data_IF_353256443190
#
_entry.id   IF_353256443190
#
_cell.length_a   1.000
_cell.length_b   1.000
_cell.length_c   1.000
_cell.angle_alpha   90.00
_cell.angle_beta   90.00
_cell.angle_gamma   90.00
#
_symmetry.space_group_name_H-M   'P 1'
#
loop_
_entity.id
_entity.type
_entity.pdbx_description
1 polymer ?
#
# COMPACT_ATOMS: atom_id res chain seq x y z
N UNK A 1 -6.24 2.88 36.60
CA UNK A 1 -5.35 2.17 36.74
C UNK A 1 -6.31 1.16 36.85
N UNK A 2 -6.45 1.02 35.38
CA UNK A 2 -7.48 -0.47 34.59
C UNK A 2 -6.50 -0.73 33.23
N UNK A 3 -6.59 0.31 32.28
CA UNK A 3 -5.79 0.19 30.95
C UNK A 3 -4.26 -0.19 31.07
N UNK A 4 -3.87 0.25 32.09
CA UNK A 4 -1.96 -0.21 32.03
C UNK A 4 -2.11 -1.78 32.48
N UNK A 5 -2.96 -2.46 33.59
CA UNK A 5 -3.06 -3.47 33.89
C UNK A 5 -3.94 -4.43 32.85
N UNK A 6 -4.84 -3.95 31.85
CA UNK A 6 -5.44 -4.73 30.87
C UNK A 6 -4.77 -4.71 29.55
N UNK A 7 -3.07 -3.49 29.49
CA UNK A 7 -2.83 -3.51 28.28
C UNK A 7 -1.32 -4.85 28.67
N UNK A 8 -1.03 -4.81 29.87
CA UNK A 8 -0.18 -5.80 30.22
C UNK A 8 -0.39 -7.44 30.26
N UNK A 9 -1.76 -7.45 30.48
CA UNK A 9 -2.72 -8.69 30.03
C UNK A 9 -2.88 -9.08 28.65
N UNK A 10 -3.26 -7.87 28.38
CA UNK A 10 -3.41 -8.12 26.91
C UNK A 10 -1.95 -8.44 26.22
N UNK A 11 -1.30 -8.06 25.87
CA UNK A 11 0.23 -8.89 25.63
C UNK A 11 0.64 -10.06 26.23
N UNK A 12 0.37 -10.31 27.56
CA UNK A 12 0.40 -11.48 27.73
C UNK A 12 -0.56 -12.97 27.12
N UNK A 13 -1.60 -12.39 26.51
CA UNK A 13 -2.95 -13.19 25.76
C UNK A 13 -3.83 -13.72 27.20
N UNK A 14 -3.79 -13.04 28.15
CA UNK A 14 -4.50 -13.12 29.54
C UNK A 14 -6.31 -12.74 28.87
N UNK A 15 -6.78 -13.58 28.24
CA UNK A 15 -7.97 -12.91 27.95
C UNK A 15 -9.29 -13.27 29.43
N UNK A 16 -9.30 -13.81 30.15
CA UNK A 16 -10.00 -14.16 31.16
C UNK A 16 -9.61 -12.63 31.83
N UNK A 17 -8.33 -12.35 32.56
CA UNK A 17 -8.13 -10.78 33.23
C UNK A 17 -8.84 -10.04 32.22
N UNK A 18 -8.99 -9.70 31.12
CA UNK A 18 -9.76 -8.49 30.10
C UNK A 18 -11.47 -8.83 30.39
N UNK A 19 -11.59 -9.81 30.46
CA UNK A 19 -13.00 -10.09 30.64
C UNK A 19 -13.56 -9.69 31.99
N UNK A 20 -13.11 -10.01 32.73
CA UNK A 20 -13.07 -9.25 34.23
C UNK A 20 -13.23 -8.23 34.42
N UNK A 21 -11.84 -7.33 33.57
CA UNK A 21 -11.82 -5.73 33.92
C UNK A 21 -13.20 -5.33 33.60
N UNK A 22 -13.37 -5.84 32.22
CA UNK A 22 -14.56 -5.00 31.15
C UNK A 22 -15.64 -5.67 32.27
N UNK A 23 -16.33 -6.80 32.88
CA UNK A 23 -17.12 -6.94 33.41
C UNK A 23 -17.62 -5.91 34.30
N UNK A 24 -16.02 -5.36 35.22
CA UNK A 24 -16.07 -4.79 36.68
C UNK A 24 -16.21 -3.15 35.73
N UNK A 25 -16.43 -3.36 34.69
CA UNK A 25 -16.22 -1.71 34.31
C UNK A 25 -15.30 -0.97 34.58
N UNK A 26 -14.20 -1.65 34.82
CA UNK A 26 -12.72 -1.28 34.50
C UNK A 26 -12.41 -0.67 33.53
N UNK A 27 -12.56 -1.31 32.36
CA UNK A 27 -12.11 -0.97 31.18
C UNK A 27 -12.95 -1.02 29.92
N UNK A 28 -13.43 0.14 29.24
CA UNK A 28 -14.47 0.66 28.40
C UNK A 28 -13.86 -0.55 27.53
N UNK A 29 -14.82 -1.03 26.02
CA UNK A 29 -14.93 -1.87 25.16
C UNK A 29 -15.72 -0.73 24.20
N UNK A 30 -15.89 0.37 24.06
CA UNK A 30 -16.41 1.51 22.77
C UNK A 30 -15.11 2.09 21.85
N UNK A 31 -15.77 1.66 20.52
CA UNK A 31 -14.67 2.14 19.48
C UNK A 31 -15.29 3.29 19.27
N UNK A 32 -16.32 3.85 18.71
CA UNK A 32 -16.85 4.76 18.61
C UNK A 32 -16.80 6.44 19.02
N UNK A 33 -15.29 6.29 20.29
CA UNK A 33 -15.18 7.61 20.57
C UNK A 33 -13.44 7.71 20.40
N UNK A 34 -12.85 6.77 19.60
CA UNK A 34 -11.27 6.78 19.65
C UNK A 34 -10.36 6.68 21.23
N UNK A 35 -11.63 5.85 21.91
CA UNK A 35 -10.83 5.20 22.70
C UNK A 35 -9.45 5.07 23.17
N UNK A 36 -8.22 5.60 23.80
CA UNK A 36 -6.89 5.19 23.67
C UNK A 36 -6.34 4.85 24.44
N UNK A 37 -7.73 3.72 25.81
CA UNK A 37 -7.01 2.57 26.49
C UNK A 37 -7.08 1.61 25.36
N UNK A 38 -8.51 1.48 24.62
CA UNK A 38 -8.99 0.33 23.92
C UNK A 38 -7.74 0.19 22.78
N UNK A 39 -7.43 0.82 22.37
CA UNK A 39 -6.26 0.88 21.21
C UNK A 39 -4.94 0.63 21.53
N UNK A 40 -4.61 1.10 23.47
CA UNK A 40 -3.46 0.31 23.23
C UNK A 40 -3.64 -1.10 24.02
N UNK A 41 -4.85 -1.27 24.37
CA UNK A 41 -4.84 -2.86 24.45
C UNK A 41 -4.97 -3.87 23.18
N UNK A 42 -5.82 -3.20 22.23
CA UNK A 42 -5.74 -3.76 20.93
C UNK A 42 -3.86 -3.62 20.14
N UNK A 43 -3.31 -2.94 20.86
CA UNK A 43 -1.96 -2.98 19.90
C UNK A 43 -0.77 -3.56 20.68
N UNK A 44 -1.07 -3.71 22.09
CA UNK A 44 -0.46 -4.90 22.59
C UNK A 44 -0.60 -6.38 22.54
N UNK A 45 -2.27 -6.52 22.19
CA UNK A 45 -2.29 -8.12 21.97
C UNK A 45 -2.07 -8.08 20.10
N UNK A 46 -1.56 -7.49 19.42
CA UNK A 46 -1.43 -7.46 18.08
C UNK A 46 0.03 -7.22 18.23
N UNK A 47 0.69 -6.65 19.29
CA UNK A 47 2.27 -6.74 18.72
C UNK A 47 2.42 -8.06 19.64
N UNK A 48 1.87 -8.51 20.42
CA UNK A 48 2.42 -9.96 20.90
C UNK A 48 1.42 -11.05 20.48
N UNK A 49 1.13 -10.44 19.05
CA UNK A 49 0.11 -11.68 18.44
C UNK A 49 -0.49 -12.80 19.18
N UNK A 50 -1.41 -12.14 19.70
CA UNK A 50 -2.06 -12.64 20.81
C UNK A 50 -3.33 -12.78 20.05
N UNK A 51 -4.05 -13.63 19.29
CA UNK A 51 -5.15 -13.62 17.90
C UNK A 51 -6.49 -13.90 18.92
N UNK A 52 -6.68 -14.44 19.96
CA UNK A 52 -7.86 -14.72 20.84
C UNK A 52 -8.41 -13.59 21.40
N UNK A 53 -7.37 -12.67 22.13
CA UNK A 53 -7.79 -11.36 22.52
C UNK A 53 -8.08 -10.46 21.58
N UNK A 54 -7.36 -10.82 19.90
CA UNK A 54 -7.82 -9.72 19.31
C UNK A 54 -9.60 -9.87 18.60
N UNK A 55 -9.50 -11.09 18.48
CA UNK A 55 -10.69 -11.92 18.31
C UNK A 55 -12.13 -11.82 18.99
N UNK A 56 -11.62 -11.43 20.48
CA UNK A 56 -12.48 -11.40 21.37
C UNK A 56 -13.02 -9.87 21.43
N UNK A 57 -12.25 -8.99 21.49
CA UNK A 57 -12.36 -7.69 21.22
C UNK A 57 -12.98 -7.14 19.92
N UNK A 58 -12.58 -7.38 19.17
CA UNK A 58 -13.39 -7.30 17.69
C UNK A 58 -15.10 -8.08 18.00
N UNK A 59 -15.31 -8.99 18.46
CA UNK A 59 -16.77 -9.47 18.61
C UNK A 59 -17.42 -8.81 19.54
N UNK A 60 -17.04 -8.19 20.68
CA UNK A 60 -17.61 -7.12 21.74
C UNK A 60 -17.71 -5.60 20.91
N UNK A 61 -16.20 -5.31 20.84
CA UNK A 61 -16.21 -3.93 20.29
C UNK A 61 -16.46 -3.70 18.89
N UNK A 62 -16.35 -4.32 18.24
CA UNK A 62 -15.47 -3.97 16.74
C UNK A 62 -14.03 -3.49 16.78
N UNK A 63 -13.82 -3.33 15.37
CA UNK A 63 -12.16 -2.42 15.57
C UNK A 63 -12.59 -1.07 14.99
N UNK A 64 -13.65 -0.51 13.99
CA UNK A 64 -13.71 0.76 13.92
C UNK A 64 -12.40 1.51 13.64
N UNK A 65 -12.29 2.46 14.12
CA UNK A 65 -11.08 3.47 13.65
C UNK A 65 -9.91 2.92 13.60
N UNK A 66 -9.47 2.01 14.70
CA UNK A 66 -8.29 1.55 15.00
C UNK A 66 -7.65 0.69 13.77
N UNK A 67 -8.29 0.36 12.98
CA UNK A 67 -8.22 -0.87 11.91
C UNK A 67 -6.79 -0.38 10.72
N UNK A 68 -6.21 0.49 10.78
CA UNK A 68 -5.10 0.73 10.34
C UNK A 68 -4.03 0.53 10.95
N UNK A 69 -3.77 1.35 11.95
CA UNK A 69 -3.05 1.34 12.88
C UNK A 69 -2.84 -0.36 13.07
N UNK A 70 -3.59 -1.21 13.53
CA UNK A 70 -3.48 -2.72 13.50
C UNK A 70 -3.44 -3.18 12.37
N UNK A 71 -3.62 -2.83 11.38
CA UNK A 71 -3.46 -3.85 9.78
C UNK A 71 -1.63 -3.36 9.76
N UNK A 72 -0.75 -2.46 9.85
CA UNK A 72 -0.22 -1.89 9.94
C UNK A 72 1.15 -2.34 10.52
N UNK A 73 0.65 -2.67 11.93
CA UNK A 73 1.52 -3.81 12.79
C UNK A 73 1.86 -5.29 12.45
N UNK A 74 0.34 -5.70 11.81
CA UNK A 74 0.52 -7.23 11.89
C UNK A 74 1.34 -7.17 10.55
N UNK A 75 1.52 -6.38 9.17
CA UNK A 75 2.06 -6.28 8.00
C UNK A 75 3.65 -6.89 8.77
N UNK A 76 4.13 -5.31 9.55
CA UNK A 76 5.31 -5.47 9.78
C UNK A 76 6.15 -6.71 10.37
N UNK A 77 4.90 -7.32 10.83
CA UNK A 77 4.99 -8.35 12.23
C UNK A 77 4.77 -10.01 10.96
N UNK A 78 4.76 -9.69 9.52
CA UNK A 78 4.59 -10.68 8.84
C UNK A 78 3.14 -11.49 8.94
N UNK A 79 2.34 -10.99 9.68
CA UNK A 79 1.52 -12.45 11.01
C UNK A 79 0.08 -12.13 10.11
N UNK A 80 0.13 -12.96 8.99
CA UNK A 80 -0.74 -13.75 7.96
C UNK A 80 -2.00 -14.11 9.20
N UNK A 81 -1.92 -14.97 10.01
CA UNK A 81 -3.00 -15.23 10.25
C UNK A 81 -3.66 -14.00 11.59
N UNK A 82 -3.05 -12.93 12.39
CA UNK A 82 -3.35 -11.45 12.42
C UNK A 82 -4.10 -11.00 11.45
N UNK A 83 -3.80 -10.73 10.05
CA UNK A 83 -4.19 -9.90 9.06
C UNK A 83 -5.60 -10.86 8.82
N UNK A 84 -5.50 -11.72 8.70
CA UNK A 84 -6.74 -12.62 8.52
C UNK A 84 -7.85 -12.44 9.20
N UNK A 85 -7.37 -12.24 10.33
CA UNK A 85 -8.22 -12.02 11.76
C UNK A 85 -9.16 -10.27 11.79
N UNK A 86 -7.91 -9.45 11.54
CA UNK A 86 -8.60 -8.25 11.48
C UNK A 86 -9.54 -7.89 10.18
N UNK A 87 -9.03 -8.71 8.85
CA UNK A 87 -10.15 -8.71 7.65
C UNK A 87 -10.98 -8.86 7.97
N UNK A 88 -11.41 -10.19 8.32
CA UNK A 88 -12.87 -10.81 9.09
C UNK A 88 -13.64 -9.73 10.06
N UNK A 89 -12.92 -9.36 10.53
CA UNK A 89 -13.15 -8.61 11.60
C UNK A 89 -13.96 -6.88 11.10
N UNK A 90 -13.43 -6.39 9.72
CA UNK A 90 -13.80 -5.82 8.77
C UNK A 90 -12.79 -5.07 8.71
N UNK A 91 -11.88 -4.91 9.41
CA UNK A 91 -10.62 -4.00 8.91
C UNK A 91 -10.24 -3.53 7.33
N UNK A 92 -10.27 -2.75 7.06
CA UNK A 92 -9.98 -1.99 5.35
C UNK A 92 -8.84 -1.64 4.97
N UNK A 93 -8.08 -2.57 4.44
CA UNK A 93 -6.77 -2.17 3.76
C UNK A 93 -7.01 -0.76 2.83
N UNK A 94 -6.10 0.04 2.92
CA UNK A 94 -5.71 0.96 1.89
C UNK A 94 -4.11 0.81 1.37
N UNK A 95 -3.83 1.62 0.37
CA UNK A 95 -2.72 1.75 -0.24
C UNK A 95 -1.52 1.75 0.83
N UNK A 96 -1.47 2.37 1.22
CA UNK A 96 -0.25 2.66 1.87
C UNK A 96 0.05 1.20 3.22
N UNK A 97 -0.65 0.44 3.36
CA UNK A 97 -0.78 -0.75 3.38
C UNK A 97 0.17 -1.52 2.33
N UNK A 98 -0.54 -0.97 1.17
CA UNK A 98 0.39 -2.36 -0.20
C UNK A 98 1.89 -1.55 0.44
N UNK A 99 1.81 -0.48 0.08
CA UNK A 99 2.86 0.10 -0.05
C UNK A 99 4.02 -0.33 0.80
N UNK A 100 3.66 -0.59 2.25
CA UNK A 100 4.49 -0.91 3.14
C UNK A 100 5.18 -2.19 3.27
N UNK A 101 4.07 -2.91 2.48
CA UNK A 101 4.49 -4.73 2.29
C UNK A 101 5.81 -4.25 0.92
N UNK A 102 5.47 -3.49 0.59
CA UNK A 102 7.01 -3.20 -0.70
C UNK A 102 7.61 -2.76 -0.06
N UNK A 103 8.08 -1.46 0.63
CA UNK A 103 8.95 -1.29 1.57
C UNK A 103 9.96 -2.33 2.22
N UNK A 104 8.72 -3.44 2.99
CA UNK A 104 9.62 -4.28 3.35
C UNK A 104 10.13 -5.35 3.00
N UNK A 105 9.70 -5.14 1.48
CA UNK A 105 9.90 -6.27 0.46
C UNK A 105 9.51 -7.96 1.23
N UNK A 106 8.27 -7.38 1.20
CA UNK A 106 7.50 -8.92 1.69
C UNK A 106 6.78 -8.85 -0.16
N UNK A 107 6.64 -9.95 -0.22
CA UNK A 107 6.39 -9.88 -2.20
C UNK A 107 5.22 -10.75 -2.19
N UNK A 108 5.11 -12.00 -1.16
CA UNK A 108 3.91 -12.60 -0.57
C UNK A 108 2.56 -11.99 0.23
N UNK A 109 3.13 -11.26 1.11
CA UNK A 109 2.13 -9.97 1.37
C UNK A 109 1.43 -9.08 0.44
N UNK A 110 2.22 -8.62 -0.22
CA UNK A 110 1.64 -7.84 -1.64
C UNK A 110 0.76 -8.65 -2.44
N UNK A 111 1.07 -10.14 -2.68
CA UNK A 111 -0.25 -10.71 -3.39
C UNK A 111 -1.08 -11.40 -2.16
N UNK A 112 -1.03 -11.42 -1.10
CA UNK A 112 -2.32 -11.76 0.20
C UNK A 112 -3.08 -10.03 0.13
N UNK A 113 -2.45 -9.26 0.26
CA UNK A 113 -3.24 -7.97 0.06
C UNK A 113 -4.24 -7.75 -1.10
N UNK A 114 -3.43 -7.91 -2.58
CA UNK A 114 -4.31 -7.88 -3.54
C UNK A 114 -5.08 -8.63 -3.69
N UNK A 115 -4.79 -9.69 -3.57
CA UNK A 115 -6.36 -10.87 -3.33
C UNK A 115 -7.59 -10.49 -2.28
N UNK A 116 -7.09 -10.27 -1.34
CA UNK A 116 -8.02 -9.67 -0.33
C UNK A 116 -8.46 -8.02 -0.34
N UNK A 117 -8.49 -7.29 -1.78
CA UNK A 117 -8.75 -6.13 -2.07
C UNK A 117 -8.48 -4.85 -1.84
N UNK A 118 -6.75 -5.47 -1.38
CA UNK A 118 -6.68 -4.10 -1.01
C UNK A 118 -5.74 -3.15 -2.11
N UNK A 119 -6.56 -2.00 -2.16
CA UNK A 119 -6.42 -0.83 -2.91
C UNK A 119 -4.38 -0.71 -3.28
N UNK A 120 -4.30 -1.00 -5.07
CA UNK A 120 -2.68 -1.01 -5.43
C UNK A 120 -2.38 0.41 -6.08
N UNK A 121 -3.21 1.26 -5.85
CA UNK A 121 -3.21 2.67 -5.96
C UNK A 121 -4.14 4.04 -5.57
N UNK A 122 -3.82 4.88 -5.14
CA UNK A 122 -4.59 5.75 -4.86
C UNK A 122 -4.77 7.06 -6.44
N UNK A 123 -6.42 7.60 -6.37
CA UNK A 123 -6.76 8.12 -6.63
C UNK A 123 -7.38 9.55 -6.40
N UNK A 124 -6.75 10.94 -6.83
CA UNK A 124 -5.73 11.09 -7.73
C UNK A 124 -4.73 10.37 -7.32
N UNK A 125 -3.56 10.62 -8.05
CA UNK A 125 -2.09 10.49 -7.16
C UNK A 125 -2.09 11.89 -7.38
N UNK A 126 -1.20 12.10 -5.83
CA UNK A 126 -1.02 13.65 -5.29
C UNK A 126 0.67 13.72 -5.75
N UNK A 127 1.55 12.49 -5.08
CA UNK A 127 3.24 12.27 -5.70
C UNK A 127 3.61 11.78 -6.66
N UNK A 128 4.65 11.59 -7.48
CA UNK A 128 5.27 10.39 -8.17
C UNK A 128 5.35 9.45 -7.07
N UNK A 129 5.31 9.33 -5.75
CA UNK A 129 5.91 8.58 -4.78
C UNK A 129 4.41 7.59 -5.05
N UNK A 130 3.45 8.19 -4.94
CA UNK A 130 2.35 7.88 -4.58
C UNK A 130 2.15 6.42 -6.03
N UNK A 131 2.73 6.49 -6.61
CA UNK A 131 2.87 5.28 -8.15
C UNK A 131 3.77 4.03 -7.83
N UNK A 132 2.86 2.88 -7.78
CA UNK A 132 4.35 1.85 -7.29
C UNK A 132 5.06 1.44 -8.59
N UNK A 133 4.38 1.61 -9.86
CA UNK A 133 5.45 1.66 -11.19
C UNK A 133 6.41 3.02 -11.33
N UNK A 134 5.98 4.01 -10.59
CA UNK A 134 7.45 4.64 -10.21
C UNK A 134 8.54 4.18 -9.67
N UNK A 135 8.07 4.35 -8.58
CA UNK A 135 8.98 3.69 -7.27
C UNK A 135 9.62 1.98 -7.57
N UNK A 136 9.09 1.38 -7.79
CA UNK A 136 9.78 0.40 -8.72
C UNK A 136 10.38 0.52 -9.72
N UNK A 137 10.15 1.45 -10.49
CA UNK A 137 10.93 1.50 -11.95
C UNK A 137 12.01 2.32 -11.40
N UNK A 138 12.09 3.52 -10.53
CA UNK A 138 13.15 4.03 -10.13
C UNK A 138 14.03 3.52 -9.56
N UNK A 139 13.77 2.54 -8.54
CA UNK A 139 14.64 1.73 -7.92
C UNK A 139 15.33 0.07 -8.82
N UNK A 140 14.96 0.29 -10.21
CA UNK A 140 15.36 -0.91 -10.80
C UNK A 140 14.54 -2.23 -10.22
N UNK A 141 13.75 -2.17 -9.96
CA UNK A 141 13.31 -3.53 -8.74
C UNK A 141 11.76 -3.99 -10.16
N UNK A 142 12.63 -4.88 -11.21
CA UNK A 142 12.10 -5.42 -12.19
C UNK A 142 11.49 -6.85 -11.30
N UNK A 143 11.00 -7.18 -10.45
CA UNK A 143 10.70 -8.49 -9.65
C UNK A 143 9.01 -8.08 -9.50
N UNK A 144 9.26 -6.72 -8.62
CA UNK A 144 8.06 -6.24 -8.43
C UNK A 144 7.36 -5.49 -9.49
N UNK A 145 8.09 -5.00 -10.63
CA UNK A 145 7.17 -4.38 -11.44
C UNK A 145 6.36 -5.65 -12.09
N UNK A 146 6.93 -7.03 -12.10
CA UNK A 146 6.48 -7.91 -13.15
C UNK A 146 5.20 -8.27 -11.80
N UNK A 147 5.72 -8.48 -10.82
CA UNK A 147 4.43 -8.78 -10.03
C UNK A 147 3.50 -8.19 -9.47
N UNK A 148 3.31 -6.11 -10.19
CA UNK A 148 2.21 -5.72 -10.38
C UNK A 148 1.53 -5.75 -10.81
N UNK A 149 2.43 -6.42 -12.63
CA UNK A 149 1.44 -6.63 -13.63
C UNK A 149 0.63 -7.94 -14.06
N UNK A 150 1.23 -8.81 -12.66
CA UNK A 150 0.81 -9.99 -12.37
C UNK A 150 -0.73 -9.75 -11.74
N UNK A 151 -0.19 -9.27 -10.81
CA UNK A 151 -1.57 -8.41 -9.67
C UNK A 151 -2.76 -7.97 -10.40
N UNK A 152 -2.48 -7.33 -11.69
CA UNK A 152 -3.33 -6.43 -12.63
C UNK A 152 -3.56 -5.53 -11.72
N UNK A 153 -2.36 -4.90 -11.52
CA UNK A 153 -2.39 -3.60 -10.88
C UNK A 153 -2.37 -2.53 -11.81
N UNK A 154 -3.31 -1.93 -11.98
CA UNK A 154 -3.86 -0.69 -13.12
C UNK A 154 -2.75 0.09 -13.49
N UNK A 155 -3.09 0.63 -14.69
CA UNK A 155 -2.71 1.88 -15.29
C UNK A 155 -3.18 3.07 -14.64
N UNK A 156 -2.18 3.88 -14.23
CA UNK A 156 -3.46 5.47 -13.79
C UNK A 156 -3.38 6.28 -15.39
N UNK A 157 -3.68 5.77 -16.15
CA UNK A 157 -4.19 6.48 -17.47
C UNK A 157 -2.31 6.98 -18.36
N UNK A 158 -2.23 7.46 -18.87
CA UNK A 158 -0.92 8.33 -19.27
C UNK A 158 -0.28 8.42 -18.24
N UNK A 159 -0.62 9.18 -17.16
CA UNK A 159 0.22 9.52 -16.07
C UNK A 159 0.97 9.01 -15.61
N UNK A 160 0.65 7.16 -15.27
CA UNK A 160 1.58 6.05 -15.07
C UNK A 160 3.21 6.34 -15.98
N UNK A 161 3.14 6.28 -17.11
CA UNK A 161 4.54 6.43 -17.68
C UNK A 161 4.95 7.63 -17.61
N UNK A 162 4.14 8.92 -17.45
CA UNK A 162 4.57 10.70 -17.18
C UNK A 162 5.45 10.35 -15.94
N UNK A 163 5.06 9.51 -14.54
CA UNK A 163 5.38 9.64 -13.57
C UNK A 163 6.82 8.44 -13.60
N UNK A 164 7.15 7.55 -13.85
CA UNK A 164 8.57 6.86 -14.41
C UNK A 164 9.37 7.84 -15.12
N UNK A 165 8.55 8.43 -16.24
CA UNK A 165 9.73 9.32 -16.50
C UNK A 165 10.65 10.61 -15.41
N UNK A 166 9.42 11.20 -14.89
CA UNK A 166 9.91 12.19 -14.04
C UNK A 166 10.42 11.70 -12.27
N UNK A 167 10.40 10.46 -12.39
CA UNK A 167 11.03 9.68 -10.94
C UNK A 167 12.38 9.26 -11.16
N UNK A 168 12.83 9.44 -12.37
CA UNK A 168 14.36 8.94 -13.34
C UNK A 168 14.26 7.34 -13.77
N UNK A 169 13.42 6.95 -13.91
CA UNK A 169 13.43 5.39 -14.81
C UNK A 169 14.47 5.51 -15.87
N UNK A 170 14.47 4.15 -15.77
CA UNK A 170 15.69 4.01 -16.71
C UNK A 170 15.28 3.80 -17.93
N UNK A 171 16.13 3.56 -19.13
CA UNK A 171 15.34 3.14 -20.57
C UNK A 171 14.84 1.97 -20.70
N UNK A 172 15.47 1.31 -20.20
CA UNK A 172 15.33 -0.46 -20.23
C UNK A 172 13.20 -0.55 -19.43
N UNK A 173 13.49 -0.01 -17.79
CA UNK A 173 11.99 -0.01 -17.23
C UNK A 173 10.98 0.42 -18.17
N UNK A 174 11.44 2.25 -18.79
CA UNK A 174 10.65 2.38 -19.39
C UNK A 174 9.88 1.62 -21.08
N UNK A 175 10.91 0.95 -21.52
CA UNK A 175 10.16 0.27 -22.56
C UNK A 175 9.53 -0.83 -22.07
N UNK A 176 9.86 -1.37 -21.13
CA UNK A 176 8.97 -2.75 -21.00
C UNK A 176 7.59 -2.19 -20.35
N UNK A 177 7.38 -1.04 -19.66
CA UNK A 177 6.16 -0.44 -19.65
C UNK A 177 5.40 -0.26 -20.69
N UNK A 178 6.00 0.46 -21.55
CA UNK A 178 5.03 0.38 -22.73
C UNK A 178 4.87 -1.10 -23.37
N UNK A 179 5.66 -1.88 -23.23
CA UNK A 179 5.88 -3.46 -24.16
C UNK A 179 3.92 -4.25 -23.14
N UNK A 180 4.48 -3.58 -21.95
CA UNK A 180 2.92 -4.23 -21.32
C UNK A 180 1.66 -3.53 -21.77
N UNK A 181 1.99 -2.68 -22.36
CA UNK A 181 1.07 -1.78 -22.86
C UNK A 181 0.28 -0.58 -21.98
N UNK A 182 1.34 -0.02 -21.27
CA UNK A 182 1.05 1.38 -21.00
C UNK A 182 1.18 2.44 -21.57
N UNK A 183 -0.26 3.01 -21.32
CA UNK A 183 -0.19 4.27 -22.19
C UNK A 183 0.66 5.29 -22.22
N UNK A 184 0.61 6.36 -22.83
CA UNK A 184 1.60 7.28 -23.31
C UNK A 184 1.31 8.15 -23.99
N UNK A 185 1.52 9.59 -23.28
CA UNK A 185 1.14 10.66 -23.84
C UNK A 185 2.51 11.06 -23.79
N UNK A 186 3.22 10.66 -25.08
CA UNK A 186 4.54 11.26 -25.61
C UNK A 186 5.44 12.94 -25.42
N UNK A 187 4.30 14.04 -25.32
CA UNK A 187 4.10 15.34 -24.94
C UNK A 187 4.92 15.30 -23.72
N UNK A 188 3.53 14.92 -22.82
CA UNK A 188 3.41 14.95 -21.26
C UNK A 188 5.26 13.93 -20.81
N UNK A 189 5.75 13.22 -21.49
CA UNK A 189 6.63 12.28 -20.94
C UNK A 189 7.97 13.02 -21.28
N UNK A 190 7.76 13.93 -22.61
CA UNK A 190 9.19 14.87 -22.93
C UNK A 190 8.77 15.82 -21.96
N UNK A 191 8.55 16.52 -21.38
CA UNK A 191 8.08 17.63 -19.95
C UNK A 191 8.44 17.00 -18.75
N UNK A 192 8.46 15.91 -19.16
CA UNK A 192 8.45 15.45 -17.19
C UNK A 192 10.02 15.06 -17.11
N UNK A 193 11.09 15.07 -17.95
CA UNK A 193 12.23 14.48 -17.70
C UNK A 193 12.70 15.90 -17.10
N UNK A 194 13.23 15.35 -16.13
CA UNK A 194 14.12 16.24 -14.66
C UNK A 194 15.52 17.23 -15.42
N UNK A 195 15.44 18.68 -14.92
CA UNK A 195 16.85 18.94 -15.43
C UNK A 195 17.85 18.26 -15.43
N UNK A 196 18.53 17.51 -14.34
CA UNK A 196 19.61 17.11 -14.32
C UNK A 196 19.32 15.59 -15.63
N UNK A 197 18.29 15.17 -15.96
CA UNK A 197 18.47 14.09 -17.19
C UNK A 197 18.44 14.50 -18.54
N UNK A 198 18.82 15.97 -18.51
CA UNK A 198 18.34 16.62 -19.68
C UNK A 198 19.47 16.03 -21.19
N UNK A 199 19.80 16.05 -22.04
CA UNK A 199 20.31 15.15 -22.83
C UNK A 199 20.75 13.76 -22.85
N UNK A 200 20.08 13.41 -22.03
CA UNK A 200 20.35 12.28 -21.53
C UNK A 200 19.72 11.07 -22.69
N UNK A 201 19.91 9.68 -22.46
CA UNK A 201 19.35 8.28 -23.25
C UNK A 201 18.02 8.86 -23.28
N UNK A 202 17.18 9.03 -22.32
CA UNK A 202 15.77 8.72 -22.09
C UNK A 202 15.72 9.47 -23.04
N UNK A 203 15.72 10.93 -22.68
CA UNK A 203 15.38 12.50 -23.52
C UNK A 203 15.30 12.43 -25.04
N UNK A 204 16.52 11.97 -25.59
CA UNK A 204 16.83 11.62 -26.88
C UNK A 204 15.52 10.38 -27.59
N UNK A 205 15.30 9.21 -26.94
CA UNK A 205 14.41 8.02 -26.97
C UNK A 205 12.98 8.90 -27.03
N UNK A 206 12.28 9.28 -26.19
CA UNK A 206 11.26 10.10 -26.37
C UNK A 206 10.85 10.86 -26.99
N UNK A 207 12.12 12.30 -27.26
CA UNK A 207 11.76 12.92 -28.15
C UNK A 207 11.42 12.39 -30.10
N UNK A 208 12.62 10.89 -30.25
CA UNK A 208 12.60 10.49 -31.35
C UNK A 208 10.89 10.27 -31.07
N UNK A 209 10.25 9.78 -30.28
CA UNK A 209 9.20 8.25 -30.59
C UNK A 209 7.88 9.40 -30.46
N UNK A 210 8.34 10.62 -30.12
CA UNK A 210 7.01 12.17 -29.71
C UNK A 210 6.97 12.33 -31.50
N UNK A 211 8.38 12.59 -32.11
CA UNK A 211 8.70 13.12 -33.62
C UNK A 211 7.63 12.40 -34.65
N UNK A 212 8.19 10.54 -34.40
CA UNK A 212 7.36 9.60 -35.36
C UNK A 212 5.64 9.68 -34.82
N UNK A 213 5.32 9.94 -33.83
CA UNK A 213 3.40 9.56 -33.71
C UNK A 213 3.17 10.87 -34.25
N UNK A 214 3.73 12.39 -34.24
CA UNK A 214 3.37 13.49 -34.70
C UNK A 214 3.11 13.90 -36.48
N UNK A 215 4.60 12.94 -37.37
CA UNK A 215 4.51 12.80 -38.40
C UNK A 215 3.76 11.61 -38.53
N UNK A 216 3.63 10.72 -38.36
CA UNK A 216 2.10 9.71 -38.77
C UNK A 216 0.44 10.40 -38.24
N UNK A 217 0.84 11.05 -37.45
CA UNK A 217 -0.89 11.89 -37.47
C UNK A 217 -1.16 12.89 -38.13
N UNK A 218 0.26 13.48 -38.60
CA UNK A 218 -0.44 14.41 -40.16
C UNK A 218 -0.72 13.53 -41.34
N UNK A 219 0.61 12.90 -41.85
CA UNK A 219 0.06 11.83 -42.75
C UNK A 219 -1.31 10.91 -43.06
N UNK A 220 -2.23 10.99 -41.40
CA UNK A 220 -3.23 10.21 -41.50
C UNK A 220 -4.73 11.35 -41.92
N UNK A 221 -4.33 13.02 -41.34
CA UNK A 221 -5.11 13.95 -41.55
C UNK A 221 -4.95 14.52 -43.11
N UNK A 222 -4.25 13.71 -43.76
CA UNK A 222 -3.67 14.07 -45.51
C UNK A 222 -4.75 13.24 -46.21
#
# INVERSE_FOLDING_TARGET
>A
MGYSEAMDAAAAGHLGVLQLLHARGCISMEVRNNNPGLLGVLRCAVEARQLHVVQWVAQVAGLGVHSDELLAIAIRKEDYRMMALLHEAGAACEFHHFMQAYHLQFPRMMEWLAEHGCPMTVHPIQSVDDSMYALAGKLGDTATLHLLRRLGCPWQGPDTFTWCVRSGCCLPVLQWLRKEGCPVDWEAAVGAVQPQQRGGEVERWLRRKQARKQARGQKRRR
#
